data_IF_409182985929
#
_entry.id   IF_409182985929
#
_cell.length_a   1.000
_cell.length_b   1.000
_cell.length_c   1.000
_cell.angle_alpha   90.00
_cell.angle_beta   90.00
_cell.angle_gamma   90.00
#
_symmetry.space_group_name_H-M   'P 1'
#
loop_
_entity.id
_entity.type
_entity.pdbx_description
1 polymer ?
#
# COMPACT_ATOMS: atom_id res chain seq x y z
N UNK A 1 13.29 3.67 -14.23
CA UNK A 1 13.46 3.08 -12.93
C UNK A 1 14.56 2.59 -12.54
N UNK A 2 14.99 1.44 -13.68
CA UNK A 2 15.36 -0.14 -13.31
C UNK A 2 16.86 -0.59 -13.16
N UNK A 3 17.37 0.92 -13.28
CA UNK A 3 19.05 0.88 -13.51
C UNK A 3 20.03 1.32 -12.18
N UNK A 4 19.01 2.00 -11.16
CA UNK A 4 19.48 3.15 -10.13
C UNK A 4 19.84 2.62 -8.61
N UNK A 5 19.09 1.28 -8.64
CA UNK A 5 19.20 0.35 -7.61
C UNK A 5 19.91 -0.81 -7.72
N UNK A 6 20.79 -1.03 -6.87
CA UNK A 6 22.38 -2.11 -6.90
C UNK A 6 21.00 -3.58 -6.87
N UNK A 7 20.42 -3.82 -6.17
CA UNK A 7 19.14 -5.17 -5.96
C UNK A 7 18.22 -5.43 -6.99
N UNK A 8 18.00 -4.23 -7.60
CA UNK A 8 17.17 -4.26 -8.94
C UNK A 8 18.08 -5.11 -9.98
N UNK A 9 19.43 -4.64 -10.74
CA UNK A 9 20.59 -5.11 -11.74
C UNK A 9 20.89 -6.41 -10.44
N UNK A 10 21.27 -6.38 -9.46
CA UNK A 10 21.60 -7.88 -9.02
C UNK A 10 20.12 -9.04 -9.26
N UNK A 11 18.90 -8.61 -9.18
CA UNK A 11 17.64 -9.44 -9.09
C UNK A 11 17.56 -10.01 -10.78
N UNK A 12 18.28 -8.75 -12.02
CA UNK A 12 17.63 -9.14 -13.43
C UNK A 12 18.74 -10.12 -13.87
N UNK A 13 19.85 -10.38 -13.31
CA UNK A 13 21.17 -11.02 -13.39
C UNK A 13 20.86 -12.31 -13.49
N UNK A 14 21.16 -13.65 -14.46
CA UNK A 14 21.11 -14.99 -14.09
C UNK A 14 22.07 -15.44 -12.71
N UNK A 15 22.33 -14.88 -12.09
CA UNK A 15 23.64 -14.46 -11.18
C UNK A 15 22.90 -15.09 -9.69
N UNK A 16 23.62 -15.80 -8.98
CA UNK A 16 23.09 -15.81 -7.19
C UNK A 16 23.63 -14.52 -6.89
N UNK A 17 23.14 -13.97 -6.04
CA UNK A 17 23.92 -12.97 -5.22
C UNK A 17 23.69 -13.20 -3.84
N UNK A 18 25.19 -13.30 -2.96
CA UNK A 18 25.86 -13.58 -1.97
C UNK A 18 25.31 -12.55 -1.07
N UNK A 19 24.93 -11.29 -1.69
CA UNK A 19 25.06 -9.73 -0.66
C UNK A 19 23.35 -9.94 -0.84
N UNK A 20 22.57 -10.60 -1.37
CA UNK A 20 21.05 -10.24 -1.32
C UNK A 20 20.42 -11.92 -0.95
N UNK A 21 21.00 -12.88 -0.85
CA UNK A 21 20.66 -14.23 0.00
C UNK A 21 19.94 -15.10 -1.04
N UNK A 22 20.01 -14.98 -2.35
CA UNK A 22 19.38 -15.48 -3.60
C UNK A 22 20.37 -16.44 -4.25
N UNK A 23 19.64 -17.43 -4.67
CA UNK A 23 20.49 -18.27 -5.94
C UNK A 23 20.09 -17.88 -7.21
N UNK A 24 20.62 -18.45 -8.21
CA UNK A 24 20.57 -17.89 -9.55
C UNK A 24 19.44 -17.99 -10.72
N UNK A 25 18.50 -18.91 -9.85
CA UNK A 25 17.00 -18.97 -10.47
C UNK A 25 16.03 -18.25 -9.70
N UNK A 26 15.51 -17.82 -10.90
CA UNK A 26 14.10 -16.83 -10.60
C UNK A 26 12.77 -17.81 -9.91
N UNK A 27 12.94 -17.86 -8.62
CA UNK A 27 12.01 -18.44 -8.48
C UNK A 27 11.15 -17.73 -6.68
N UNK A 28 10.35 -18.17 -6.38
CA UNK A 28 9.38 -17.59 -5.26
C UNK A 28 10.30 -17.12 -4.00
N UNK A 29 11.54 -17.70 -3.91
CA UNK A 29 12.65 -17.75 -2.45
C UNK A 29 13.31 -16.21 -3.01
N UNK A 30 13.92 -16.40 -4.30
CA UNK A 30 14.30 -15.09 -4.67
C UNK A 30 13.70 -13.94 -4.61
N UNK A 31 12.10 -14.02 -5.34
CA UNK A 31 11.34 -12.71 -5.42
C UNK A 31 10.90 -12.60 -3.33
N UNK A 32 10.73 -13.75 -2.44
CA UNK A 32 10.11 -13.26 -1.42
C UNK A 32 11.35 -12.35 -0.56
N UNK A 33 12.80 -12.87 -1.08
CA UNK A 33 13.97 -12.21 -0.92
C UNK A 33 14.17 -10.73 -1.42
N UNK A 34 13.88 -10.42 -2.61
CA UNK A 34 14.05 -9.26 -3.09
C UNK A 34 13.16 -8.13 -2.62
N UNK A 35 11.61 -8.79 -2.03
CA UNK A 35 10.72 -8.17 -1.57
C UNK A 35 11.00 -7.58 -0.07
N UNK A 36 11.82 -8.73 1.14
CA UNK A 36 12.07 -8.05 1.54
C UNK A 36 12.96 -6.92 2.14
N UNK A 37 13.91 -7.32 0.98
CA UNK A 37 15.11 -6.46 1.10
C UNK A 37 14.88 -4.88 1.00
N UNK A 38 13.57 -4.90 -0.03
CA UNK A 38 13.17 -3.54 -0.88
C UNK A 38 12.23 -3.03 0.62
N UNK A 39 11.63 -3.73 1.88
CA UNK A 39 11.17 -2.90 2.29
C UNK A 39 11.77 -2.66 3.78
N UNK A 40 13.17 -3.54 3.42
CA UNK A 40 14.33 -2.52 4.71
C UNK A 40 14.54 -1.44 4.19
N UNK A 41 14.96 -1.68 2.54
CA UNK A 41 15.51 0.01 2.10
C UNK A 41 14.18 0.79 1.89
N UNK A 42 12.96 0.38 2.59
CA UNK A 42 11.94 1.52 2.26
C UNK A 42 12.09 3.27 2.80
N UNK A 43 12.55 3.45 4.41
CA UNK A 43 13.16 4.85 4.58
C UNK A 43 14.49 5.24 3.75
N UNK A 44 15.46 4.77 3.32
CA UNK A 44 16.34 5.75 2.20
C UNK A 44 15.39 5.50 0.84
N UNK A 45 14.49 5.02 0.19
CA UNK A 45 13.68 4.96 -0.86
C UNK A 45 12.65 6.32 -0.43
N UNK A 46 12.03 6.24 0.80
CA UNK A 46 11.26 7.31 1.34
C UNK A 46 11.84 8.81 0.84
N UNK A 47 13.31 8.95 1.54
CA UNK A 47 13.99 10.39 1.40
C UNK A 47 14.18 10.67 0.72
N UNK A 48 15.35 9.82 -0.79
CA UNK A 48 15.60 9.89 -1.87
C UNK A 48 13.81 10.49 -2.77
N UNK A 49 12.64 10.01 -2.66
CA UNK A 49 11.45 10.80 -3.11
C UNK A 49 11.31 12.30 -2.46
N UNK A 50 11.23 12.30 -1.72
CA UNK A 50 11.46 13.62 -0.92
C UNK A 50 12.56 14.67 -1.65
N UNK A 51 13.75 14.35 -1.91
CA UNK A 51 15.02 14.42 -2.29
C UNK A 51 14.85 15.00 -4.18
N UNK A 52 13.72 14.38 -4.34
CA UNK A 52 13.29 14.54 -5.56
C UNK A 52 13.47 13.50 -6.61
N UNK A 53 13.90 12.56 -6.60
CA UNK A 53 13.93 11.63 -7.19
C UNK A 53 12.71 10.83 -8.01
N UNK A 54 12.89 10.67 -8.92
CA UNK A 54 11.56 10.06 -9.93
C UNK A 54 11.26 8.66 -9.62
N UNK A 55 11.39 8.43 -8.81
CA UNK A 55 11.40 6.54 -8.17
C UNK A 55 10.09 5.99 -7.37
N UNK A 56 9.30 7.22 -7.86
CA UNK A 56 7.86 6.67 -7.03
C UNK A 56 6.76 7.61 -8.18
N UNK A 57 5.32 6.80 -8.23
CA UNK A 57 4.55 7.61 -8.98
C UNK A 57 4.05 8.46 -8.31
N UNK A 58 3.75 9.79 -8.65
CA UNK A 58 2.67 11.16 -8.45
C UNK A 58 1.21 10.69 -8.98
N UNK A 59 0.34 11.76 -8.44
CA UNK A 59 -1.17 11.50 -8.95
C UNK A 59 -0.73 11.79 -9.78
N UNK A 60 0.01 13.05 -11.25
CA UNK A 60 -0.42 13.05 -12.41
C UNK A 60 0.39 11.69 -13.03
N UNK A 61 0.95 11.06 -12.39
CA UNK A 61 1.72 9.93 -13.39
C UNK A 61 0.12 8.36 -13.19
N UNK A 62 -0.42 8.67 -12.17
CA UNK A 62 -1.44 7.60 -11.97
C UNK A 62 -2.77 7.79 -12.45
N UNK A 63 -3.35 9.24 -12.37
CA UNK A 63 -4.51 9.91 -12.48
C UNK A 63 -5.18 10.33 -13.66
N UNK A 64 -5.60 9.94 -14.56
CA UNK A 64 -5.96 10.29 -15.73
C UNK A 64 -6.87 11.14 -15.82
N UNK A 65 -7.92 10.55 -14.82
CA UNK A 65 -9.56 11.77 -14.82
C UNK A 65 -10.23 11.36 -13.41
N UNK A 66 -10.94 12.06 -12.74
CA UNK A 66 -10.78 12.24 -11.36
C UNK A 66 -12.57 12.77 -11.37
N UNK A 67 -13.46 12.41 -10.79
CA UNK A 67 -14.42 13.41 -11.23
C UNK A 67 -15.28 12.43 -9.70
N UNK A 68 -16.32 13.46 -8.95
CA UNK A 68 -17.02 13.19 -7.57
C UNK A 68 -18.25 13.85 -7.61
N UNK A 69 -19.28 13.05 -7.37
CA UNK A 69 -21.11 13.95 -7.60
C UNK A 69 -20.93 15.06 -9.34
N UNK A 70 -20.58 13.81 -9.95
CA UNK A 70 -20.67 14.49 -11.51
C UNK A 70 -19.50 15.67 -11.71
N UNK A 71 -18.64 16.03 -10.85
CA UNK A 71 -17.98 17.56 -10.83
C UNK A 71 -16.15 16.91 -10.82
N UNK A 72 -15.61 17.44 -11.90
CA UNK A 72 -14.22 17.46 -11.70
C UNK A 72 -13.78 17.42 -10.00
N UNK A 73 -12.35 16.03 -10.18
CA UNK A 73 -12.00 17.10 -8.85
C UNK A 73 -10.10 16.59 -9.44
N UNK A 74 -9.50 17.17 -8.68
CA UNK A 74 -7.96 17.33 -9.30
C UNK A 74 -6.99 16.87 -8.35
N UNK A 75 -5.30 17.22 -8.73
CA UNK A 75 -4.79 16.71 -7.18
C UNK A 75 -4.82 17.56 -5.86
N UNK A 76 -5.25 18.46 -5.71
CA UNK A 76 -5.55 19.34 -5.07
C UNK A 76 -6.63 19.04 -3.74
N UNK A 77 -7.20 17.72 -4.12
CA UNK A 77 -8.55 16.98 -3.50
C UNK A 77 -8.14 15.73 -2.85
N UNK A 78 -6.44 15.50 -3.08
CA UNK A 78 -5.92 14.07 -2.90
C UNK A 78 -4.80 15.09 -2.33
N UNK A 79 -4.37 13.98 -1.09
CA UNK A 79 -2.71 14.52 -0.02
C UNK A 79 -2.04 12.88 -0.82
N UNK A 80 -0.77 12.91 -0.60
CA UNK A 80 -0.08 12.00 -0.36
C UNK A 80 0.54 11.45 0.54
N UNK A 81 0.86 10.07 0.99
CA UNK A 81 1.69 9.71 2.34
C UNK A 81 2.26 8.52 1.46
N UNK A 82 3.49 8.02 1.96
CA UNK A 82 4.26 7.37 1.81
C UNK A 82 4.49 5.63 2.68
N UNK A 83 4.02 4.94 1.72
CA UNK A 83 3.64 3.49 2.06
C UNK A 83 4.79 2.42 2.22
N UNK A 84 5.71 1.98 3.14
CA UNK A 84 6.84 1.21 3.08
C UNK A 84 6.85 -0.25 1.89
N UNK A 85 5.53 -0.26 1.54
CA UNK A 85 5.45 -1.74 0.42
C UNK A 85 5.32 -1.12 -0.85
N UNK A 86 4.31 -0.02 -0.57
CA UNK A 86 3.45 0.20 -1.89
C UNK A 86 4.37 1.65 -2.63
N UNK A 87 4.66 2.43 -2.41
CA UNK A 87 5.83 3.79 -2.10
C UNK A 87 4.84 4.82 -2.00
N UNK A 88 4.82 6.03 -3.01
CA UNK A 88 3.48 6.95 -2.69
C UNK A 88 2.24 6.75 -3.41
N UNK A 89 1.47 7.05 -2.13
CA UNK A 89 -0.12 6.38 -2.26
C UNK A 89 -0.92 8.06 -2.55
N UNK A 90 -2.14 8.06 -3.20
CA UNK A 90 -2.87 9.35 -2.91
C UNK A 90 -4.36 9.04 -2.68
N UNK A 91 -4.12 9.62 -1.38
CA UNK A 91 -5.81 9.60 -0.80
C UNK A 91 -6.60 10.37 -1.12
N UNK A 92 -8.02 10.61 -0.96
CA UNK A 92 -8.65 11.35 -1.77
C UNK A 92 -9.47 11.72 -0.48
N UNK A 93 -10.26 13.21 -0.25
CA UNK A 93 -11.16 13.46 0.84
C UNK A 93 -10.22 13.30 2.25
N UNK A 94 -9.16 13.79 2.84
CA UNK A 94 -8.64 13.51 3.93
C UNK A 94 -9.27 14.68 5.14
N UNK A 95 -9.43 15.19 4.43
CA UNK A 95 -10.20 16.46 4.92
C UNK A 95 -11.30 16.35 5.61
N UNK A 96 -12.34 15.49 4.85
CA UNK A 96 -13.88 15.34 5.02
C UNK A 96 -14.55 16.49 4.36
N UNK A 97 -14.48 17.01 3.18
CA UNK A 97 -14.67 17.37 2.72
C UNK A 97 -15.94 17.31 1.78
N UNK A 98 -15.51 16.42 1.17
CA UNK A 98 -16.82 15.28 0.31
C UNK A 98 -17.77 14.66 0.41
N UNK A 99 -18.80 15.04 0.89
CA UNK A 99 -20.13 14.50 1.48
C UNK A 99 -21.17 14.09 -0.04
N UNK A 100 -21.05 12.72 -0.05
CA UNK A 100 -22.19 12.38 -0.76
C UNK A 100 -23.51 12.17 -0.42
N UNK A 101 -24.73 12.58 -0.87
CA UNK A 101 -25.81 13.09 -0.67
C UNK A 101 -26.97 11.63 -1.25
N UNK A 102 -26.49 11.43 -2.47
CA UNK A 102 -27.10 10.42 -3.73
C UNK A 102 -26.39 9.38 -3.30
N UNK A 103 -26.72 8.19 -3.42
CA UNK A 103 -26.20 6.90 -3.85
C UNK A 103 -25.90 6.42 -5.36
N UNK A 104 -25.36 6.08 -6.02
CA UNK A 104 -25.22 5.64 -6.96
C UNK A 104 -23.61 6.03 -7.97
N UNK A 105 -23.78 5.28 -9.02
CA UNK A 105 -21.86 5.37 -9.84
C UNK A 105 -21.39 6.50 -10.30
N UNK A 106 -22.28 7.42 -10.16
CA UNK A 106 -22.57 8.61 -11.11
C UNK A 106 -21.95 9.62 -9.64
N UNK A 107 -22.82 9.89 -8.60
CA UNK A 107 -22.42 10.38 -7.81
C UNK A 107 -21.55 10.01 -6.75
N UNK A 108 -20.71 8.91 -6.40
CA UNK A 108 -19.73 8.50 -6.47
C UNK A 108 -18.34 9.16 -6.62
N UNK A 109 -16.89 8.56 -6.11
CA UNK A 109 -15.70 8.72 -7.10
C UNK A 109 -15.78 7.49 -8.04
N UNK A 110 -15.24 8.27 -8.98
CA UNK A 110 -15.21 7.74 -10.32
C UNK A 110 -13.76 8.23 -10.77
N UNK A 111 -12.75 7.48 -10.95
CA UNK A 111 -11.24 7.88 -11.36
C UNK A 111 -11.32 6.53 -12.53
N UNK A 112 -10.73 6.88 -13.68
CA UNK A 112 -10.20 6.50 -14.85
C UNK A 112 -8.16 6.39 -14.19
N UNK A 113 -7.12 5.57 -14.05
CA UNK A 113 -6.11 5.34 -13.44
C UNK A 113 -4.81 4.36 -14.85
N UNK A 114 -4.02 4.70 -14.38
CA UNK A 114 -3.03 4.50 -15.09
C UNK A 114 -1.78 3.62 -14.12
N UNK A 115 -1.41 2.25 -14.43
CA UNK A 115 -0.58 1.84 -14.14
C UNK A 115 0.70 1.26 -15.58
N UNK A 116 2.15 1.53 -14.94
CA UNK A 116 2.75 0.88 -16.00
C UNK A 116 3.24 -0.12 -15.66
N UNK A 117 3.57 -1.33 -16.17
CA UNK A 117 3.90 -2.66 -16.02
C UNK A 117 5.32 -2.95 -16.45
N UNK A 118 5.55 -1.56 -17.34
CA UNK A 118 7.15 -2.18 -17.93
C UNK A 118 7.77 -1.81 -16.52
N UNK A 119 7.33 -0.07 -15.86
CA UNK A 119 8.25 0.40 -14.77
C UNK A 119 8.31 -0.38 -13.21
N UNK A 120 7.66 -1.54 -13.58
CA UNK A 120 7.42 -1.95 -11.78
C UNK A 120 8.85 -2.66 -11.48
N UNK A 121 8.43 -2.82 -10.72
CA UNK A 121 10.05 -4.19 -9.56
C UNK A 121 9.53 -5.25 -10.36
N UNK A 122 10.67 -5.90 -10.58
CA UNK A 122 10.96 -7.33 -11.01
C UNK A 122 10.53 -9.07 -10.48
N UNK A 123 9.88 -8.09 -8.84
CA UNK A 123 9.07 -8.99 -7.87
C UNK A 123 7.93 -8.63 -7.16
N UNK A 124 7.28 -7.44 -7.99
CA UNK A 124 5.90 -7.72 -7.93
C UNK A 124 5.26 -8.23 -8.44
N UNK A 125 4.26 -8.81 -7.82
CA UNK A 125 3.59 -10.50 -7.88
C UNK A 125 2.09 -9.70 -8.71
N UNK A 126 1.52 -9.13 -8.47
CA UNK A 126 -0.41 -8.17 -8.74
C UNK A 126 0.63 -7.46 -9.74
N UNK A 127 -0.81 -7.32 -10.81
CA UNK A 127 -0.51 -6.27 -11.72
C UNK A 127 -1.60 -5.39 -11.36
N UNK A 128 -1.58 -4.18 -11.28
CA UNK A 128 -3.13 -3.21 -11.20
C UNK A 128 -2.62 -2.16 -10.06
N UNK A 129 -3.98 -1.72 -9.46
CA UNK A 129 -4.07 -0.86 -8.12
C UNK A 129 -4.30 -1.28 -7.04
N UNK A 130 -3.99 -0.95 -5.42
CA UNK A 130 -4.28 -1.11 -4.57
C UNK A 130 -5.64 -0.34 -3.92
N UNK A 131 -6.43 -0.03 -3.51
CA UNK A 131 -7.53 0.95 -2.86
C UNK A 131 -7.63 0.03 -1.04
N UNK A 132 -7.87 1.71 -0.58
CA UNK A 132 -8.33 1.02 0.45
C UNK A 132 -9.21 2.21 0.89
N UNK A 133 -10.37 2.17 1.64
CA UNK A 133 -11.64 2.57 1.93
C UNK A 133 -11.39 2.44 3.39
N UNK A 134 -11.41 3.71 4.18
CA UNK A 134 -11.11 3.97 5.35
C UNK A 134 -12.11 5.27 5.54
N UNK A 135 -11.77 5.44 7.38
CA UNK A 135 -12.41 6.43 7.70
C UNK A 135 -11.47 7.83 8.13
N UNK A 136 -12.37 8.81 8.05
CA UNK A 136 -10.80 9.99 8.66
C UNK A 136 -10.12 9.80 9.68
N UNK A 137 -10.04 9.28 10.81
CA UNK A 137 -9.31 9.14 11.69
C UNK A 137 -8.39 7.43 11.58
N UNK A 138 -8.37 6.89 10.49
CA UNK A 138 -7.75 5.79 10.26
C UNK A 138 -6.28 6.04 9.93
N UNK A 139 -5.36 5.07 10.05
CA UNK A 139 -4.53 5.12 9.32
C UNK A 139 -4.68 3.90 8.04
N UNK A 140 -4.31 4.15 6.59
CA UNK A 140 -4.65 2.87 5.98
C UNK A 140 -3.67 2.21 5.93
N UNK A 141 -3.49 0.90 5.81
CA UNK A 141 -3.33 -0.35 5.80
C UNK A 141 -3.16 -0.98 4.53
N UNK A 142 -3.08 -0.69 3.26
CA UNK A 142 -3.31 -1.05 1.67
C UNK A 142 -2.72 -2.87 1.98
N UNK A 143 -1.73 -3.25 2.83
CA UNK A 143 -1.22 -4.79 2.45
C UNK A 143 -1.99 -5.21 3.82
N UNK A 144 -3.26 -5.03 4.12
CA UNK A 144 -3.97 -5.79 5.32
C UNK A 144 -5.10 -5.68 4.84
N UNK A 145 -5.62 -4.30 4.50
CA UNK A 145 -6.94 -4.20 3.90
C UNK A 145 -7.41 -3.36 2.59
N UNK A 146 -6.19 -4.08 1.67
CA UNK A 146 -6.59 -3.48 0.19
C UNK A 146 -7.33 -4.52 -0.71
N UNK A 147 -8.28 -3.71 -1.62
CA UNK A 147 -8.69 -4.25 -2.40
C UNK A 147 -8.33 -4.05 -3.87
N UNK A 148 -8.07 -4.79 -4.86
CA UNK A 148 -7.21 -4.96 -5.91
C UNK A 148 -8.27 -4.61 -6.76
N UNK A 149 -7.51 -3.63 -7.87
CA UNK A 149 -8.38 -3.10 -9.19
C UNK A 149 -7.12 -4.02 -10.24
N UNK A 150 -7.72 -4.81 -11.32
CA UNK A 150 -6.78 -4.98 -12.15
C UNK A 150 -6.69 -4.62 -13.35
N UNK A 151 -5.61 -4.05 -13.85
CA UNK A 151 -5.88 -2.90 -15.57
C UNK A 151 -6.81 -3.84 -16.26
N UNK A 152 -7.04 -3.11 -17.15
CA UNK A 152 -8.10 -3.64 -18.88
C UNK A 152 -9.77 -3.88 -17.58
N UNK A 153 -9.94 -3.29 -16.45
CA UNK A 153 -11.26 -3.68 -16.40
C UNK A 153 -12.53 -2.09 -15.30
N UNK A 154 -13.24 -2.24 -15.56
CA UNK A 154 -14.05 -1.30 -14.39
C UNK A 154 -14.22 -2.06 -13.65
N UNK A 155 -14.08 -1.53 -12.19
CA UNK A 155 -14.14 -2.08 -11.05
C UNK A 155 -15.13 -1.02 -10.39
N UNK A 156 -16.07 -1.65 -9.94
CA UNK A 156 -17.14 -0.76 -9.30
C UNK A 156 -17.49 -1.56 -7.60
N UNK A 157 -17.21 -0.67 -6.82
CA UNK A 157 -16.86 -0.88 -5.66
C UNK A 157 -18.60 -0.26 -4.46
N UNK A 158 -18.99 -0.84 -4.48
CA UNK A 158 -20.51 -0.42 -3.85
C UNK A 158 -19.80 -0.57 -1.97
N UNK A 159 -20.03 1.02 -1.42
CA UNK A 159 -19.56 0.78 -0.31
C UNK A 159 -20.40 1.18 0.67
N UNK A 160 -20.72 0.57 2.13
CA UNK A 160 -21.79 0.88 3.24
C UNK A 160 -20.76 0.81 4.18
N UNK A 161 -21.22 2.33 4.93
CA UNK A 161 -20.98 2.46 6.58
C UNK A 161 -21.27 0.85 7.18
N UNK A 162 -20.87 1.26 8.46
CA UNK A 162 -21.02 -0.30 9.02
C UNK A 162 -20.53 0.39 10.50
N UNK A 163 -21.46 0.83 11.27
CA UNK A 163 -21.14 1.00 12.77
C UNK A 163 -21.27 -0.23 14.23
N UNK A 164 -20.10 -0.83 14.27
CA UNK A 164 -19.94 -2.19 15.36
C UNK A 164 -20.30 -1.68 16.65
N UNK A 165 -20.83 -1.70 17.73
CA UNK A 165 -20.95 -1.36 18.96
C UNK A 165 -20.75 -2.91 19.53
N UNK A 166 -20.02 -3.43 20.65
CA UNK A 166 -19.63 -4.67 21.51
C UNK A 166 -20.13 -4.21 23.12
N UNK A 167 -20.66 -5.26 23.78
CA UNK A 167 -20.36 -5.10 25.26
C UNK A 167 -19.35 -5.21 26.03
N UNK A 168 -18.88 -4.66 26.48
CA UNK A 168 -17.74 -4.84 27.93
C UNK A 168 -18.36 -5.96 28.70
N UNK A 169 -16.95 -6.31 29.43
CA UNK A 169 -17.52 -7.02 30.52
C UNK A 169 -18.56 -6.64 31.39
N UNK A 170 -19.45 -7.86 31.82
CA UNK A 170 -19.19 -9.22 31.93
C UNK A 170 -19.13 -9.55 30.59
N UNK A 171 -20.33 -9.50 29.05
CA UNK A 171 -20.23 -9.82 28.45
C UNK A 171 -19.57 -9.95 27.26
N UNK A 172 -18.33 -9.09 27.06
CA UNK A 172 -17.34 -9.32 26.38
C UNK A 172 -15.73 -8.94 27.13
N UNK A 173 -14.76 -9.21 26.11
CA UNK A 173 -13.35 -8.48 25.98
C UNK A 173 -13.19 -7.10 25.25
N UNK A 174 -13.59 -5.75 25.38
CA UNK A 174 -13.85 -5.45 24.23
C UNK A 174 -12.70 -3.59 25.13
N UNK A 175 -11.77 -2.97 24.62
CA UNK A 175 -11.66 -1.61 24.86
C UNK A 175 -12.51 -0.39 24.65
N UNK A 176 -12.06 0.36 25.54
CA UNK A 176 -12.95 2.09 25.44
C UNK A 176 -11.34 3.00 25.50
N UNK A 177 -10.46 2.53 24.83
CA UNK A 177 -9.34 3.29 24.76
C UNK A 177 -9.62 3.89 23.32
N UNK A 178 -9.42 4.97 23.07
CA UNK A 178 -9.56 5.60 21.75
C UNK A 178 -8.36 6.37 21.04
N UNK A 179 -7.11 6.38 22.05
CA UNK A 179 -6.33 6.87 21.42
C UNK A 179 -4.96 5.62 21.74
N UNK A 180 -4.00 5.47 21.06
CA UNK A 180 -3.14 4.22 21.11
C UNK A 180 -1.91 4.83 21.85
N UNK A 181 -1.33 3.88 22.91
CA UNK A 181 -0.80 4.53 24.08
C UNK A 181 0.87 3.65 23.48
N UNK A 182 0.96 3.57 22.84
CA UNK A 182 2.20 2.76 22.03
C UNK A 182 3.60 3.29 21.54
N UNK A 183 4.22 2.56 22.47
CA UNK A 183 6.28 3.46 21.76
C UNK A 183 6.38 4.57 19.91
N UNK A 184 6.04 3.13 19.00
CA UNK A 184 5.84 3.55 18.27
C UNK A 184 4.76 4.21 16.61
N UNK A 185 3.69 4.04 17.27
CA UNK A 185 2.33 3.98 16.47
C UNK A 185 1.89 5.31 17.53
N UNK A 186 1.49 6.33 16.83
CA UNK A 186 0.42 7.80 17.39
C UNK A 186 -0.77 8.13 17.14
N UNK A 187 -2.06 8.40 17.41
CA UNK A 187 -2.93 8.14 17.11
C UNK A 187 -3.90 7.98 17.80
N UNK A 188 -5.02 7.36 16.93
CA UNK A 188 -6.18 6.63 17.20
C UNK A 188 -5.85 5.16 17.42
N UNK A 189 -6.43 4.30 18.43
CA UNK A 189 -6.24 3.14 18.53
C UNK A 189 -7.04 2.44 17.91
N UNK A 190 -6.38 1.38 16.51
CA UNK A 190 -6.73 0.67 15.71
C UNK A 190 -5.82 -0.40 16.39
N UNK A 191 -6.69 -2.02 16.09
CA UNK A 191 -6.01 -2.94 16.04
C UNK A 191 -4.54 -3.28 15.44
N UNK A 192 -4.64 -3.02 14.52
CA UNK A 192 -4.16 -3.21 13.39
C UNK A 192 -2.44 -2.08 13.97
N UNK A 193 -2.36 -0.95 14.23
CA UNK A 193 -1.22 -0.27 15.25
C UNK A 193 -1.25 -0.50 16.17
N UNK A 194 -1.76 -1.26 17.26
CA UNK A 194 -1.62 -2.04 18.31
C UNK A 194 -0.23 -3.03 18.01
N UNK A 195 -0.95 -3.91 17.11
CA UNK A 195 -0.05 -5.32 16.32
C UNK A 195 1.42 -4.73 16.18
N UNK A 196 1.35 -3.61 15.05
CA UNK A 196 2.54 -3.02 14.54
C UNK A 196 3.35 -2.83 15.26
N UNK A 197 3.32 -2.09 16.55
CA UNK A 197 3.77 -1.11 17.43
C UNK A 197 4.39 -2.68 18.55
N UNK A 198 3.69 -3.30 18.71
CA UNK A 198 4.40 -4.54 19.37
C UNK A 198 5.28 -5.59 18.62
N UNK A 199 4.89 -5.59 17.06
CA UNK A 199 6.00 -5.98 16.14
C UNK A 199 7.38 -5.41 16.62
N UNK A 200 6.98 -4.02 15.79
CA UNK A 200 8.11 -3.25 16.07
C UNK A 200 8.80 -3.09 17.59
N UNK A 201 8.32 -3.30 18.35
CA UNK A 201 8.88 -3.57 20.14
C UNK A 201 9.95 -5.01 19.97
N UNK A 202 9.48 -5.85 19.42
CA UNK A 202 10.08 -7.48 19.73
C UNK A 202 11.03 -7.39 18.28
N UNK A 203 11.06 -6.87 17.57
CA UNK A 203 12.30 -6.28 16.37
C UNK A 203 13.47 -5.46 16.93
N UNK A 204 12.74 -4.54 17.87
CA UNK A 204 14.15 -3.57 18.41
C UNK A 204 14.35 -4.30 19.72
N UNK A 205 13.99 -5.49 20.36
CA UNK A 205 14.77 -5.98 21.68
C UNK A 205 15.21 -7.14 21.00
N UNK A 206 15.07 -8.10 20.09
CA UNK A 206 16.05 -9.26 19.51
C UNK A 206 16.79 -9.33 18.41
N UNK A 207 16.48 -7.92 17.70
CA UNK A 207 17.49 -7.40 16.59
C UNK A 207 18.03 -6.14 17.08
N UNK A 208 18.01 -5.51 18.02
CA UNK A 208 18.72 -4.39 18.65
C UNK A 208 18.36 -3.04 17.88
N UNK A 209 17.80 -3.29 16.63
CA UNK A 209 17.80 -2.20 15.52
C UNK A 209 15.73 -2.01 14.83
N UNK A 210 15.26 -0.96 14.79
CA UNK A 210 14.37 -0.86 13.89
C UNK A 210 13.82 -1.31 12.52
N UNK A 211 12.49 -1.87 12.35
CA UNK A 211 12.64 -2.35 10.94
C UNK A 211 11.89 -1.13 9.97
N UNK A 212 12.42 -0.59 9.01
CA UNK A 212 12.42 0.80 8.29
C UNK A 212 10.32 0.65 7.80
N UNK A 213 10.33 -0.84 7.55
CA UNK A 213 8.91 -1.08 7.40
C UNK A 213 7.99 -0.84 8.38
N UNK A 214 7.61 -0.49 9.46
CA UNK A 214 6.96 -0.17 10.39
C UNK A 214 7.35 1.76 11.14
N UNK A 215 6.27 2.51 11.07
CA UNK A 215 6.81 3.49 12.14
C UNK A 215 7.43 3.23 13.25
N UNK A 216 8.39 4.31 13.92
CA UNK A 216 9.36 3.77 14.72
C UNK A 216 9.57 4.91 15.72
N UNK A 217 10.12 5.12 16.95
CA UNK A 217 10.01 6.17 17.84
C UNK A 217 11.80 7.08 17.41
N UNK A 218 11.63 8.35 17.57
CA UNK A 218 12.80 9.40 17.07
C UNK A 218 13.99 9.25 17.45
N UNK A 219 14.02 8.38 19.01
CA UNK A 219 15.12 9.26 20.12
C UNK A 219 15.85 7.71 20.45
N UNK A 220 16.20 6.76 20.12
CA UNK A 220 17.00 5.59 20.80
C UNK A 220 17.81 4.43 19.93
N UNK A 221 17.41 4.29 18.94
CA UNK A 221 17.25 3.04 17.87
C UNK A 221 17.52 3.02 16.48
N UNK A 222 18.92 2.30 16.13
CA UNK A 222 19.09 2.65 14.91
C UNK A 222 18.16 1.78 13.65
N UNK A 223 18.48 2.31 12.34
CA UNK A 223 17.42 1.66 11.50
C UNK A 223 18.27 0.01 10.87
N UNK A 224 17.11 -1.06 11.20
CA UNK A 224 18.24 -2.29 10.58
C UNK A 224 18.48 -2.03 8.75
N UNK A 225 18.47 -0.92 8.68
CA UNK A 225 19.20 -0.83 7.14
C UNK A 225 20.46 0.00 7.21
N UNK A 226 21.05 0.09 8.09
CA UNK A 226 22.13 1.18 8.78
C UNK A 226 22.93 0.82 9.62
N UNK A 227 22.16 -0.20 10.55
CA UNK A 227 23.18 -0.77 11.70
C UNK A 227 23.57 -2.38 11.52
N UNK A 228 24.50 -2.52 11.70
CA UNK A 228 25.73 -3.77 11.81
C UNK A 228 25.39 -3.85 10.42
N UNK A 229 25.57 -5.23 10.07
CA UNK A 229 25.43 -5.98 8.70
C UNK A 229 23.59 -5.96 8.59
N UNK A 230 23.13 -5.62 7.45
CA UNK A 230 22.13 -5.50 6.63
C UNK A 230 21.56 -6.91 6.60
N UNK A 231 22.09 -7.93 5.85
CA UNK A 231 22.13 -9.47 5.23
C UNK A 231 21.28 -10.36 7.08
N UNK A 232 22.29 -10.02 8.15
CA UNK A 232 22.15 -10.21 9.14
C UNK A 232 20.47 -10.08 10.40
N UNK A 233 20.44 -8.49 9.84
CA UNK A 233 19.35 -7.84 10.22
C UNK A 233 17.68 -8.43 9.43
N UNK A 234 18.18 -8.63 8.45
CA UNK A 234 16.63 -9.14 7.41
C UNK A 234 16.45 -10.90 7.98
N UNK A 235 17.33 -11.47 8.27
CA UNK A 235 17.76 -13.09 8.61
C UNK A 235 16.84 -12.58 10.08
N UNK A 236 17.38 -11.52 10.93
CA UNK A 236 16.14 -11.56 11.99
C UNK A 236 15.13 -11.35 12.06
N UNK A 237 14.70 -9.86 11.46
CA UNK A 237 13.48 -9.68 11.06
C UNK A 237 12.20 -10.93 10.47
N UNK A 238 13.09 -11.58 9.40
CA UNK A 238 12.02 -12.45 8.80
C UNK A 238 12.34 -14.16 10.10
N UNK A 239 12.83 -14.10 10.67
CA UNK A 239 12.58 -15.17 11.25
C UNK A 239 11.57 -14.81 12.81
N UNK A 240 11.75 -13.80 13.55
CA UNK A 240 9.97 -12.65 14.11
C UNK A 240 8.94 -12.83 13.27
N UNK A 241 9.22 -12.67 12.15
CA UNK A 241 7.81 -12.29 11.34
C UNK A 241 7.06 -13.60 10.77
N UNK A 242 8.22 -14.82 10.78
CA UNK A 242 7.66 -16.03 10.23
C UNK A 242 6.90 -17.13 11.51
N UNK A 243 5.60 -17.42 11.27
CA UNK A 243 4.70 -18.08 12.34
C UNK A 243 5.09 -19.49 12.53
N UNK A 244 5.89 -19.87 11.32
CA UNK A 244 6.26 -21.11 12.04
C UNK A 244 8.07 -21.53 13.11
N UNK A 245 8.39 -20.26 13.54
CA UNK A 245 9.40 -19.91 14.61
C UNK A 245 8.50 -19.68 15.63
N UNK A 246 9.57 -20.35 16.70
CA UNK A 246 8.89 -20.50 18.01
C UNK A 246 9.05 -18.47 18.84
N UNK A 247 9.91 -17.88 17.86
CA UNK A 247 10.68 -16.72 18.18
C UNK A 247 9.39 -15.73 19.10
N UNK A 248 8.35 -16.01 18.24
CA UNK A 248 7.46 -14.54 18.56
C UNK A 248 6.16 -15.24 18.02
N UNK A 249 5.19 -15.04 18.93
CA UNK A 249 4.03 -15.31 18.52
C UNK A 249 3.32 -13.47 18.51
N UNK A 250 2.47 -13.43 17.69
CA UNK A 250 1.78 -11.92 17.39
C UNK A 250 0.38 -12.04 18.01
N UNK A 251 -0.11 -13.17 18.33
CA UNK A 251 -1.41 -13.44 18.45
C UNK A 251 -1.89 -13.49 19.84
N UNK A 252 -0.43 -14.33 20.69
CA UNK A 252 -0.67 -14.61 22.46
C UNK A 252 0.01 -13.43 22.53
N UNK A 253 1.34 -12.64 21.90
CA UNK A 253 2.16 -12.09 22.83
C UNK A 253 2.10 -10.68 22.75
N UNK A 254 1.11 -9.89 21.87
CA UNK A 254 0.52 -8.58 21.80
C UNK A 254 -0.87 -8.90 22.56
N UNK A 255 -0.80 -7.90 23.80
CA UNK A 255 -2.36 -7.64 24.24
C UNK A 255 -3.23 -6.32 23.14
N UNK A 256 -3.39 -6.67 22.03
CA UNK A 256 -4.37 -5.54 21.34
C UNK A 256 -5.52 -6.20 21.12
N UNK A 257 -6.50 -5.60 22.83
CA UNK A 257 -7.84 -5.80 22.45
C UNK A 257 -8.97 -5.24 21.24
N UNK A 258 -9.83 -5.60 21.13
CA UNK A 258 -10.80 -5.08 19.89
C UNK A 258 -11.57 -3.95 20.46
N UNK A 259 -12.24 -2.89 19.94
CA UNK A 259 -12.55 -1.56 20.45
C UNK A 259 -14.56 -2.05 20.65
N UNK A 260 -14.70 -1.53 21.61
CA UNK A 260 -15.50 -1.35 22.34
C UNK A 260 -16.98 -1.03 20.97
N UNK A 261 -16.93 0.07 20.33
CA UNK A 261 -16.86 1.26 19.19
C UNK A 261 -16.32 1.25 18.13
N UNK A 262 -16.43 0.64 16.80
CA UNK A 262 -15.61 0.95 15.66
C UNK A 262 -16.82 0.87 14.70
N UNK A 263 -16.23 1.93 13.69
CA UNK A 263 -16.95 2.00 12.38
C UNK A 263 -16.02 1.91 11.26
N UNK A 264 -16.35 1.49 10.22
CA UNK A 264 -15.72 0.62 9.22
C UNK A 264 -16.38 1.16 8.29
N UNK A 265 -16.15 0.73 6.30
CA UNK A 265 -16.89 0.81 5.27
C UNK A 265 -16.68 -0.67 4.86
N UNK A 266 -17.72 -1.39 4.60
CA UNK A 266 -18.24 -2.96 4.29
C UNK A 266 -18.02 -2.16 2.58
N UNK A 267 -17.55 -3.38 1.83
CA UNK A 267 -17.38 -3.12 0.62
C UNK A 267 -17.93 -4.57 -0.74
N UNK A 268 -18.25 -4.16 -1.30
CA UNK A 268 -18.70 -5.12 -2.45
C UNK A 268 -18.47 -4.61 -3.54
N UNK A 269 -16.93 -5.31 -4.30
CA UNK A 269 -16.87 -5.88 -5.89
C UNK A 269 -17.61 -6.18 -6.71
N UNK A 270 -17.59 -5.50 -7.34
CA UNK A 270 -17.76 -6.13 -9.19
C UNK A 270 -16.61 -5.45 -10.22
N UNK A 271 -16.34 -6.34 -11.21
CA UNK A 271 -15.63 -6.10 -11.89
C UNK A 271 -16.26 -6.74 -13.20
N UNK A 272 -16.19 -5.74 -14.60
CA UNK A 272 -16.19 -5.95 -16.11
C UNK A 272 -15.29 -5.66 -16.77
N UNK A 273 -15.12 -5.99 -18.16
CA UNK A 273 -14.13 -5.41 -19.26
C UNK A 273 -14.09 -4.22 -19.58
N UNK A 274 -12.95 -3.69 -19.75
CA UNK A 274 -13.05 -2.40 -20.01
C UNK A 274 -11.57 -1.76 -20.48
N UNK A 275 -11.82 -1.16 -22.13
CA UNK A 275 -13.05 -0.72 -22.37
C UNK A 275 -14.01 -2.07 -23.76
N UNK A 276 -15.16 -1.99 -23.68
CA UNK A 276 -15.64 -2.51 -24.82
C UNK A 276 -14.95 -2.68 -26.22
N UNK A 277 -14.96 -3.87 -27.23
CA UNK A 277 -14.53 -3.46 -28.26
C UNK A 277 -15.27 -2.39 -29.02
N UNK A 278 -16.22 -1.86 -29.11
CA UNK A 278 -17.08 -0.28 -29.81
C UNK A 278 -16.89 0.72 -29.05
N UNK A 279 -16.20 0.71 -28.24
CA UNK A 279 -16.32 1.92 -27.42
C UNK A 279 -14.44 2.23 -27.14
N UNK A 280 -14.20 3.58 -27.44
CA UNK A 280 -12.57 4.01 -27.35
C UNK A 280 -12.80 5.22 -25.97
N UNK A 281 -11.94 4.74 -25.20
CA UNK A 281 -12.44 6.21 -23.99
C UNK A 281 -11.54 7.49 -24.38
N UNK A 282 -12.32 8.72 -24.29
CA UNK A 282 -11.94 9.70 -24.25
C UNK A 282 -9.89 10.20 -23.75
N UNK A 283 -10.13 9.43 -23.09
CA UNK A 283 -8.58 9.45 -22.40
C UNK A 283 -7.84 8.66 -23.34
N UNK A 284 -8.39 7.91 -24.41
CA UNK A 284 -7.10 7.38 -25.22
C UNK A 284 -7.40 7.68 -26.58
N UNK A 285 -7.67 9.13 -26.76
CA UNK A 285 -7.67 9.62 -28.22
C UNK A 285 -6.55 10.23 -28.53
N UNK A 286 -6.19 10.23 -30.03
CA UNK A 286 -4.74 10.75 -30.67
C UNK A 286 -4.22 12.11 -30.23
N UNK A 287 -5.55 13.17 -29.31
CA UNK A 287 -5.23 14.08 -29.38
C UNK A 287 -5.22 14.73 -28.01
N UNK A 288 -5.13 13.78 -27.35
CA UNK A 288 -4.74 14.00 -25.74
C UNK A 288 -3.22 14.09 -25.43
N UNK A 289 -3.04 15.43 -25.30
CA UNK A 289 -1.32 15.75 -25.23
C UNK A 289 -1.32 15.39 -23.69
N UNK A 290 -1.22 14.17 -23.19
CA UNK A 290 -0.95 13.81 -22.01
C UNK A 290 -0.24 12.64 -22.44
N UNK A 291 1.32 12.97 -22.27
CA UNK A 291 2.83 11.90 -22.15
C UNK A 291 1.71 10.19 -22.32
N UNK A 292 1.54 9.94 -23.49
CA UNK A 292 1.29 8.65 -24.15
C UNK A 292 -0.18 8.12 -23.61
N UNK A 293 -1.17 8.29 -24.18
CA UNK A 293 -2.29 6.93 -23.37
C UNK A 293 -2.29 6.27 -24.81
N UNK A 294 -1.65 6.01 -25.86
CA UNK A 294 -1.54 5.56 -27.09
C UNK A 294 0.16 5.07 -27.49
N UNK A 295 -0.13 3.71 -27.74
CA UNK A 295 0.64 2.91 -28.30
C UNK A 295 0.62 2.78 -30.35
N UNK A 296 1.24 3.55 -30.79
CA UNK A 296 0.55 3.39 -32.24
C UNK A 296 0.27 1.96 -32.69
N UNK A 297 1.40 1.11 -32.40
CA UNK A 297 1.67 -0.21 -33.00
C UNK A 297 0.51 -1.04 -32.83
N UNK A 298 -0.47 -0.56 -31.61
CA UNK A 298 -1.12 -2.37 -30.79
C UNK A 298 -2.83 -1.35 -30.74
N UNK A 299 -3.48 -0.57 -31.65
CA UNK A 299 -4.47 -0.10 -31.72
C UNK A 299 -5.49 -0.10 -30.65
N UNK A 300 -5.34 -0.30 -29.44
CA UNK A 300 -5.57 -0.79 -28.44
C UNK A 300 -5.69 0.57 -27.13
N UNK A 301 -6.78 0.77 -26.43
CA UNK A 301 -6.87 1.77 -25.11
C UNK A 301 -5.88 0.84 -24.29
N UNK A 302 -4.59 0.64 -24.18
CA UNK A 302 -3.48 0.10 -23.37
C UNK A 302 -4.23 -0.66 -22.07
N UNK A 303 -3.93 -2.09 -22.23
CA UNK A 303 -3.96 -2.93 -21.35
C UNK A 303 -3.82 -2.41 -19.61
N UNK A 304 -2.91 -1.50 -19.04
CA UNK A 304 -2.94 -0.58 -18.42
C UNK A 304 -3.59 0.39 -17.52
N UNK A 305 -5.40 0.77 -18.57
CA UNK A 305 -6.24 1.57 -17.71
C UNK A 305 -7.52 0.69 -17.15
N UNK A 306 -7.47 1.41 -15.85
CA UNK A 306 -8.86 0.83 -15.00
C UNK A 306 -9.58 1.81 -14.82
N UNK A 307 -10.93 1.40 -14.47
CA UNK A 307 -12.05 2.48 -14.22
C UNK A 307 -12.74 2.39 -12.94
N UNK A 308 -12.72 3.22 -11.81
CA UNK A 308 -13.70 2.92 -11.09
C UNK A 308 -14.82 4.14 -10.46
N UNK A 309 -15.74 2.97 -10.19
CA UNK A 309 -17.02 3.23 -9.81
C UNK A 309 -17.45 3.67 -8.52
#
# INVERSE_FOLDING_TARGET
MQNSLPIISAYNTNGASTEFGWGARLDSERQKRAALWALLYSERLHQSVESGLPISYSYSDMVVSCTYNAKTCNETNFISFYNPTYGTCQQFNFGGEFISSRAGPLYGLRMVLRTDQADYLPWTETSGVIMVIHTQDEVPYPDVFGYFAPPGTASSLGVNYVSTSRLGKPYGTCTTQKTLTTTHYTGNYTVEACFRSCMQEKIVTECGCYDPAYSHAENSTASCDTYGDPSTNLACIDEINNPDTSVFNIISECNCPQPCNVDSYSVTVSTALWPATGYTPTECGPAANTSKPWLETEDTCISWFFFIL
#
